data_IF_362374039450
#
_entry.id   IF_362374039450
#
_cell.length_a   1.000
_cell.length_b   1.000
_cell.length_c   1.000
_cell.angle_alpha   90.00
_cell.angle_beta   90.00
_cell.angle_gamma   90.00
#
_symmetry.space_group_name_H-M   'P 1'
#
loop_
_entity.id
_entity.type
_entity.pdbx_description
1 polymer ?
#
# COMPACT_ATOMS: atom_id res chain seq x y z
N UNK A 1 -29.55 24.73 8.91
CA UNK A 1 -27.71 25.19 9.69
C UNK A 1 -27.15 25.41 8.97
N UNK A 2 -26.43 26.69 9.76
CA UNK A 2 -25.63 27.11 9.38
C UNK A 2 -23.96 25.82 9.14
N UNK A 3 -23.29 26.33 8.57
CA UNK A 3 -21.86 25.38 7.79
C UNK A 3 -21.34 25.28 8.82
N UNK A 4 -21.00 25.90 10.02
CA UNK A 4 -20.05 26.14 11.46
C UNK A 4 -20.62 24.95 12.24
N UNK A 5 -21.97 24.59 12.23
CA UNK A 5 -22.61 23.87 12.57
C UNK A 5 -22.37 22.42 12.36
N UNK A 6 -22.45 22.16 10.97
CA UNK A 6 -22.52 21.05 10.22
C UNK A 6 -20.83 20.27 10.57
N UNK A 7 -19.71 21.35 10.26
CA UNK A 7 -18.47 21.08 10.39
C UNK A 7 -18.36 20.40 11.62
N UNK A 8 -18.94 20.77 12.69
CA UNK A 8 -18.58 20.12 14.05
C UNK A 8 -19.34 19.17 14.43
N UNK A 9 -20.26 18.84 13.62
CA UNK A 9 -21.22 17.69 13.80
C UNK A 9 -20.63 16.27 12.96
N UNK A 10 -20.15 17.23 11.47
CA UNK A 10 -19.05 15.97 11.13
C UNK A 10 -18.06 15.30 12.02
N UNK A 11 -17.41 16.37 12.17
CA UNK A 11 -16.32 16.15 12.90
C UNK A 11 -16.40 15.30 14.08
N UNK A 12 -17.55 15.43 15.01
CA UNK A 12 -17.31 14.76 15.95
C UNK A 12 -18.20 13.39 16.31
N UNK A 13 -19.00 13.46 14.61
CA UNK A 13 -19.63 11.97 14.70
C UNK A 13 -18.75 10.96 14.02
N UNK A 14 -17.44 11.59 12.87
CA UNK A 14 -16.32 10.82 13.12
C UNK A 14 -15.44 10.30 13.86
N UNK A 15 -15.23 11.51 14.63
CA UNK A 15 -14.46 10.53 16.18
C UNK A 15 -15.01 9.64 16.63
N UNK A 16 -16.66 9.96 17.13
CA UNK A 16 -17.07 9.00 17.91
C UNK A 16 -17.29 7.53 16.52
N UNK A 17 -17.26 7.72 15.96
CA UNK A 17 -17.03 6.04 14.71
C UNK A 17 -15.79 5.73 14.74
N UNK A 18 -14.81 6.41 14.99
CA UNK A 18 -13.36 6.30 15.15
C UNK A 18 -12.80 5.42 16.40
N UNK A 19 -13.35 5.94 17.08
CA UNK A 19 -13.27 5.34 19.13
C UNK A 19 -14.03 4.33 19.23
N UNK A 20 -15.09 3.76 18.46
CA UNK A 20 -16.10 3.14 18.93
C UNK A 20 -15.77 1.63 17.65
N UNK A 21 -16.57 0.52 18.90
CA UNK A 21 -16.84 -0.91 18.13
C UNK A 21 -18.13 -0.45 17.23
N UNK A 22 -17.38 -0.36 15.78
CA UNK A 22 -18.50 -0.74 14.57
C UNK A 22 -19.69 -1.23 14.71
N UNK A 23 -19.61 -2.48 14.99
CA UNK A 23 -20.51 -3.83 15.28
C UNK A 23 -21.69 -3.52 16.58
N UNK A 24 -21.80 -2.32 17.28
CA UNK A 24 -22.81 -2.30 18.22
C UNK A 24 -23.29 -0.93 18.00
N UNK A 25 -22.66 -0.15 17.01
CA UNK A 25 -23.04 1.17 16.73
C UNK A 25 -23.83 1.52 15.95
N UNK A 26 -25.06 1.65 17.02
CA UNK A 26 -26.32 2.27 15.65
C UNK A 26 -25.98 3.81 15.37
N UNK A 27 -26.59 4.76 13.81
CA UNK A 27 -27.14 6.14 13.80
C UNK A 27 -27.64 7.05 14.76
N UNK A 28 -28.63 6.17 15.71
CA UNK A 28 -29.79 6.42 16.68
C UNK A 28 -28.32 6.89 17.96
N UNK A 29 -27.37 5.69 18.23
CA UNK A 29 -26.50 5.54 19.73
C UNK A 29 -25.29 6.92 18.77
N UNK A 30 -24.68 7.06 17.87
CA UNK A 30 -23.78 8.03 17.42
C UNK A 30 -24.29 9.41 17.50
N UNK A 31 -25.54 9.37 16.72
CA UNK A 31 -26.25 10.39 16.82
C UNK A 31 -26.66 11.32 18.41
N UNK A 32 -26.92 10.44 19.37
CA UNK A 32 -27.18 10.71 21.21
C UNK A 32 -25.62 10.83 21.38
N UNK A 33 -24.68 10.69 21.37
CA UNK A 33 -23.18 10.62 21.50
C UNK A 33 -22.77 11.96 21.22
N UNK A 34 -22.90 12.45 19.76
CA UNK A 34 -22.52 13.36 19.50
C UNK A 34 -23.26 14.48 20.01
N UNK A 35 -24.68 14.12 20.17
CA UNK A 35 -25.90 15.51 20.69
C UNK A 35 -25.17 15.66 22.21
N UNK A 36 -24.94 14.68 23.12
CA UNK A 36 -24.04 14.84 24.31
C UNK A 36 -22.78 15.58 24.09
N UNK A 37 -22.14 15.67 23.60
CA UNK A 37 -20.66 16.18 23.36
C UNK A 37 -20.56 17.69 22.90
N UNK A 38 -21.63 17.65 22.15
CA UNK A 38 -21.90 19.07 21.45
C UNK A 38 -22.52 20.21 22.10
N UNK A 39 -23.57 19.72 23.04
CA UNK A 39 -24.42 20.17 24.10
C UNK A 39 -25.56 20.77 23.00
N UNK A 40 -26.15 19.87 21.72
CA UNK A 40 -26.78 20.50 20.97
C UNK A 40 -28.13 19.13 20.61
N UNK A 41 -28.89 19.56 20.74
CA UNK A 41 -30.20 18.72 20.18
C UNK A 41 -30.11 17.94 18.71
N UNK A 42 -29.92 17.41 18.33
CA UNK A 42 -29.50 16.43 16.66
C UNK A 42 -30.73 15.61 16.83
N UNK A 43 -32.02 15.80 17.53
CA UNK A 43 -33.46 15.10 17.46
C UNK A 43 -34.22 15.52 15.82
N UNK A 44 -34.10 16.84 15.80
CA UNK A 44 -34.88 17.22 14.71
C UNK A 44 -34.59 16.17 13.03
N UNK A 45 -35.12 16.72 12.00
CA UNK A 45 -35.58 15.82 11.04
C UNK A 45 -34.10 16.08 10.18
N UNK A 46 -33.86 17.40 10.46
CA UNK A 46 -32.24 18.17 9.66
C UNK A 46 -30.80 17.11 10.53
N UNK A 47 -30.87 17.07 11.29
CA UNK A 47 -29.76 16.70 11.82
C UNK A 47 -29.69 15.22 11.72
N UNK A 48 -30.89 14.33 11.75
CA UNK A 48 -30.72 12.91 11.70
C UNK A 48 -30.28 12.37 10.54
N UNK A 49 -30.98 13.44 9.46
CA UNK A 49 -30.79 13.04 7.93
C UNK A 49 -29.07 13.15 7.72
N UNK A 50 -28.61 14.53 8.23
CA UNK A 50 -27.35 14.95 8.15
C UNK A 50 -26.44 13.97 8.52
N UNK A 51 -26.32 13.09 9.84
CA UNK A 51 -26.06 12.03 10.69
C UNK A 51 -25.95 11.09 10.26
N UNK A 52 -27.02 10.85 9.74
CA UNK A 52 -27.03 9.33 8.60
C UNK A 52 -26.22 9.27 7.72
N UNK A 53 -26.41 10.37 7.12
CA UNK A 53 -25.31 10.87 5.95
C UNK A 53 -23.67 10.67 6.06
N UNK A 54 -23.35 11.15 7.37
CA UNK A 54 -22.15 11.20 7.90
C UNK A 54 -21.75 8.92 7.96
N UNK A 55 -22.98 8.78 8.55
CA UNK A 55 -22.16 7.22 9.18
C UNK A 55 -22.64 6.34 7.76
N UNK A 56 -23.22 6.93 6.41
CA UNK A 56 -23.25 6.19 5.47
C UNK A 56 -22.43 5.97 4.58
N UNK A 57 -21.43 7.27 4.81
CA UNK A 57 -20.57 8.12 3.73
C UNK A 57 -19.00 7.25 4.55
N UNK A 58 -19.26 6.99 5.92
CA UNK A 58 -18.16 6.42 6.41
C UNK A 58 -17.89 4.95 6.73
N UNK A 59 -18.95 4.28 6.32
CA UNK A 59 -18.71 2.57 5.93
C UNK A 59 -19.02 2.86 4.92
N UNK A 60 -19.15 3.48 3.73
CA UNK A 60 -18.33 3.36 2.52
C UNK A 60 -17.20 3.53 2.34
N UNK A 61 -16.70 4.04 2.97
CA UNK A 61 -14.91 4.38 3.73
C UNK A 61 -14.46 3.38 3.77
N UNK A 62 -15.13 2.46 4.84
CA UNK A 62 -14.03 1.67 5.62
C UNK A 62 -14.04 0.34 4.56
N UNK A 63 -15.57 0.38 3.60
CA UNK A 63 -15.75 -1.03 2.80
C UNK A 63 -14.93 -0.86 1.67
N UNK A 64 -14.22 0.57 1.19
CA UNK A 64 -13.14 0.51 0.14
C UNK A 64 -12.03 0.36 0.60
N UNK A 65 -11.62 0.54 2.13
CA UNK A 65 -10.69 0.55 2.24
C UNK A 65 -9.88 -0.85 2.72
N UNK A 66 -11.24 -1.60 3.50
CA UNK A 66 -11.21 -2.95 3.65
C UNK A 66 -11.12 -3.84 2.15
N UNK A 67 -12.09 -3.81 0.99
CA UNK A 67 -11.43 -3.80 -0.37
C UNK A 67 -10.44 -3.35 -1.19
N UNK A 68 -9.59 -2.52 -0.88
CA UNK A 68 -8.29 -1.87 -1.03
C UNK A 68 -7.15 -3.09 -0.44
N UNK A 69 -7.20 -3.10 0.98
CA UNK A 69 -6.46 -3.85 1.63
C UNK A 69 -7.04 -5.78 1.56
N UNK A 70 -7.98 -5.92 1.11
CA UNK A 70 -8.00 -7.85 0.65
C UNK A 70 -7.93 -7.70 -0.96
N UNK A 71 -7.59 -6.84 -1.75
CA UNK A 71 -7.06 -6.81 -2.95
C UNK A 71 -5.47 -6.54 -3.52
N UNK A 72 -4.90 -6.11 -1.95
CA UNK A 72 -3.31 -6.38 -1.93
C UNK A 72 -2.96 -7.31 -0.95
N UNK A 73 -3.70 -8.06 -0.65
CA UNK A 73 -3.48 -8.83 0.27
C UNK A 73 -4.15 -10.03 -0.76
N UNK A 74 -4.83 -10.07 -1.10
CA UNK A 74 -4.73 -11.25 -2.72
C UNK A 74 -3.69 -11.38 -3.54
N UNK A 75 -3.56 -9.58 -4.00
CA UNK A 75 -2.18 -9.84 -4.93
C UNK A 75 -1.11 -10.37 -4.50
N UNK A 76 -1.01 -10.09 -2.85
CA UNK A 76 0.58 -10.40 -2.57
C UNK A 76 0.48 -12.00 -2.07
N UNK A 77 -0.51 -12.62 -1.92
CA UNK A 77 -0.61 -14.32 -1.59
C UNK A 77 -1.30 -14.40 -3.22
N UNK A 78 -1.33 -14.25 -4.16
CA UNK A 78 -1.28 -14.42 -5.59
C UNK A 78 -0.24 -14.73 -5.84
N UNK A 79 0.82 -13.62 -4.93
CA UNK A 79 2.56 -13.94 -5.93
C UNK A 79 3.42 -14.83 -5.05
N UNK A 80 2.65 -15.44 -4.02
CA UNK A 80 3.48 -16.65 -3.10
C UNK A 80 3.36 -17.99 -3.90
N UNK A 81 2.34 -18.21 -4.48
CA UNK A 81 2.24 -19.64 -5.01
C UNK A 81 3.54 -19.70 -6.43
N UNK A 82 3.92 -18.77 -6.90
CA UNK A 82 5.48 -18.80 -7.83
C UNK A 82 6.76 -18.37 -7.90
N UNK A 83 6.89 -18.20 -6.45
CA UNK A 83 8.26 -17.74 -5.94
C UNK A 83 9.27 -18.57 -6.96
N UNK A 84 9.66 -17.99 -7.92
CA UNK A 84 11.19 -18.68 -8.50
C UNK A 84 12.22 -18.81 -7.48
N UNK A 85 13.07 -19.64 -7.19
CA UNK A 85 13.97 -19.53 -6.22
C UNK A 85 15.05 -20.08 -7.09
N UNK A 86 16.28 -19.18 -6.86
CA UNK A 86 17.57 -19.91 -7.66
C UNK A 86 18.27 -20.86 -6.34
N UNK A 87 19.52 -21.83 -7.47
CA UNK A 87 19.95 -22.65 -6.63
C UNK A 87 20.36 -22.56 -5.08
N UNK A 88 20.59 -21.09 -4.72
CA UNK A 88 20.85 -21.00 -3.57
C UNK A 88 19.75 -20.38 -2.50
N UNK A 89 18.64 -20.54 -2.90
CA UNK A 89 17.19 -20.05 -2.48
C UNK A 89 17.24 -18.72 -2.23
N UNK A 90 18.19 -17.35 -3.10
CA UNK A 90 17.11 -16.18 -3.06
C UNK A 90 15.82 -16.23 -4.42
N UNK A 91 15.06 -15.20 -3.97
CA UNK A 91 13.86 -14.79 -4.63
C UNK A 91 14.25 -14.32 -5.91
N UNK A 92 13.72 -15.00 -6.73
CA UNK A 92 13.82 -14.47 -8.24
C UNK A 92 13.17 -12.92 -8.27
N UNK A 93 12.90 -12.26 -8.41
CA UNK A 93 12.09 -11.63 -8.58
C UNK A 93 12.18 -10.96 -10.12
N UNK A 94 13.13 -11.02 -11.02
CA UNK A 94 12.33 -11.14 -12.30
C UNK A 94 13.93 -11.67 -12.91
N UNK A 95 13.75 -11.95 -14.24
CA UNK A 95 14.47 -12.31 -15.45
C UNK A 95 14.75 -11.28 -16.21
N UNK A 96 15.92 -10.40 -16.68
CA UNK A 96 16.25 -9.48 -17.52
C UNK A 96 16.67 -10.36 -18.89
N UNK A 97 17.44 -11.56 -18.94
CA UNK A 97 17.28 -12.31 -19.83
C UNK A 97 18.17 -13.89 -19.10
N UNK A 98 18.38 -14.60 -20.30
CA UNK A 98 18.66 -15.78 -20.06
C UNK A 98 19.42 -16.06 -19.27
N UNK A 99 20.61 -14.57 -18.99
CA UNK A 99 21.75 -14.57 -17.78
C UNK A 99 21.98 -13.75 -17.24
N UNK A 100 20.93 -12.71 -16.54
CA UNK A 100 21.12 -11.85 -16.10
C UNK A 100 19.20 -11.98 -15.16
N UNK A 101 19.67 -11.53 -13.92
CA UNK A 101 17.89 -11.84 -13.48
C UNK A 101 18.84 -10.76 -12.01
N UNK A 102 17.15 -10.41 -11.52
CA UNK A 102 17.12 -9.80 -10.36
C UNK A 102 16.95 -10.51 -8.96
N UNK A 103 17.30 -10.48 -8.26
CA UNK A 103 16.96 -11.40 -7.15
C UNK A 103 17.30 -10.42 -5.45
N UNK A 104 16.37 -10.91 -4.91
CA UNK A 104 16.35 -10.54 -2.87
C UNK A 104 17.36 -11.50 -2.52
N UNK A 105 18.61 -11.06 -2.45
CA UNK A 105 19.34 -11.79 -1.24
C UNK A 105 20.02 -11.20 0.04
N UNK A 106 19.75 -12.58 1.06
CA UNK A 106 20.37 -11.78 2.32
C UNK A 106 22.26 -12.00 2.27
N UNK A 107 22.54 -10.97 2.70
CA UNK A 107 23.94 -11.24 3.26
C UNK A 107 24.56 -10.53 4.58
N UNK A 108 24.90 -11.49 5.47
CA UNK A 108 25.47 -10.90 6.91
C UNK A 108 23.88 -10.12 7.45
N UNK A 109 22.63 -10.86 7.76
CA UNK A 109 21.46 -10.09 8.07
C UNK A 109 21.27 -8.99 7.13
N UNK A 110 21.52 -8.76 5.72
CA UNK A 110 20.93 -7.40 5.14
C UNK A 110 20.78 -7.98 3.98
N UNK A 111 19.34 -7.73 3.62
CA UNK A 111 18.54 -8.12 2.47
C UNK A 111 18.98 -6.83 1.28
N UNK A 112 19.21 -7.51 0.26
CA UNK A 112 20.06 -6.58 -0.27
C UNK A 112 19.28 -6.84 -1.92
N UNK A 113 18.94 -6.12 -3.00
CA UNK A 113 18.32 -6.31 -4.20
C UNK A 113 19.56 -6.28 -5.02
N UNK A 114 19.67 -7.69 -5.73
CA UNK A 114 20.88 -8.12 -6.28
C UNK A 114 20.92 -7.98 -7.79
N UNK A 115 21.15 -6.94 -8.98
CA UNK A 115 20.76 -7.40 -10.30
C UNK A 115 22.82 -7.79 -10.92
N UNK A 116 22.39 -9.12 -11.51
CA UNK A 116 23.19 -10.15 -11.63
C UNK A 116 23.46 -10.91 -12.83
N UNK A 117 24.75 -11.10 -13.62
CA UNK A 117 24.88 -11.99 -14.67
C UNK A 117 25.25 -13.37 -13.62
N UNK A 118 24.60 -14.54 -14.69
CA UNK A 118 24.83 -16.12 -14.01
C UNK A 118 25.61 -16.44 -15.39
N UNK A 119 26.30 -17.44 -14.72
CA UNK A 119 26.88 -18.48 -15.74
C UNK A 119 26.44 -19.76 -15.37
N UNK A 120 26.54 -20.92 -16.38
CA UNK A 120 26.53 -22.34 -16.08
C UNK A 120 27.86 -23.06 -15.93
N UNK A 121 27.55 -23.95 -15.16
CA UNK A 121 28.68 -24.99 -14.95
C UNK A 121 28.25 -26.17 -14.27
N UNK A 122 28.50 -27.33 -15.04
CA UNK A 122 27.84 -27.98 -14.05
C UNK A 122 26.38 -28.60 -14.11
N UNK A 123 25.92 -27.78 -14.38
CA UNK A 123 24.58 -27.95 -14.91
C UNK A 123 23.83 -26.46 -13.67
N UNK A 124 24.72 -25.99 -13.11
CA UNK A 124 24.03 -25.24 -11.97
C UNK A 124 24.41 -23.60 -12.49
N UNK A 125 23.79 -22.91 -11.70
CA UNK A 125 23.96 -21.50 -12.21
C UNK A 125 24.61 -20.88 -11.30
N UNK A 126 25.85 -20.17 -11.70
CA UNK A 126 26.58 -19.86 -10.33
C UNK A 126 26.79 -17.39 -10.83
N UNK A 127 26.72 -16.95 -9.99
CA UNK A 127 27.25 -15.56 -10.07
C UNK A 127 28.15 -15.51 -10.44
N UNK A 128 28.24 -14.53 -11.33
CA UNK A 128 29.68 -13.98 -12.10
C UNK A 128 29.87 -13.01 -11.12
N UNK A 129 31.34 -11.97 -11.42
CA UNK A 129 31.82 -10.45 -11.13
C UNK A 129 31.10 -9.99 -11.36
N UNK A 130 29.83 -9.53 -12.65
CA UNK A 130 29.14 -8.93 -13.46
C UNK A 130 28.11 -8.68 -12.89
N UNK A 131 28.05 -7.50 -12.15
CA UNK A 131 26.35 -7.09 -11.34
C UNK A 131 26.86 -6.33 -10.02
N UNK A 132 25.57 -5.70 -9.60
CA UNK A 132 25.69 -5.03 -8.51
C UNK A 132 24.96 -5.45 -7.19
N UNK A 133 24.62 -5.53 -6.13
CA UNK A 133 23.74 -5.78 -4.93
C UNK A 133 23.96 -4.71 -4.00
N UNK A 134 22.36 -4.06 -4.45
CA UNK A 134 22.35 -2.92 -3.75
C UNK A 134 21.62 -3.06 -2.31
N UNK A 135 22.03 -2.05 -1.39
CA UNK A 135 20.92 -2.23 -0.19
C UNK A 135 19.67 -1.37 -0.31
N UNK A 136 19.16 -1.43 1.17
CA UNK A 136 17.52 -0.76 0.67
C UNK A 136 18.11 1.07 0.83
N UNK A 137 19.04 1.34 1.52
CA UNK A 137 18.94 2.58 0.64
C UNK A 137 19.68 3.36 -0.33
N UNK A 138 20.22 2.34 -1.23
CA UNK A 138 21.03 2.63 -2.57
C UNK A 138 19.54 2.25 -3.37
N UNK A 139 18.97 1.16 -3.21
CA UNK A 139 17.65 0.84 -4.04
C UNK A 139 16.61 2.23 -3.88
N UNK A 140 16.39 2.03 -2.80
CA UNK A 140 15.73 3.74 -2.36
C UNK A 140 15.70 4.98 -3.58
N UNK A 141 17.82 5.37 -3.33
CA UNK A 141 17.88 6.15 -4.32
C UNK A 141 17.68 6.16 -5.49
N UNK A 142 17.83 4.77 -6.04
CA UNK A 142 17.61 4.86 -7.49
C UNK A 142 16.09 4.43 -7.72
N UNK A 143 15.11 3.90 -7.24
CA UNK A 143 14.16 4.40 -6.99
C UNK A 143 13.04 5.54 -7.49
N UNK A 144 13.90 6.29 -7.03
CA UNK A 144 13.67 8.18 -6.41
C UNK A 144 13.92 8.82 -8.08
N UNK A 145 14.83 8.33 -8.58
CA UNK A 145 15.53 8.90 -10.02
C UNK A 145 14.82 7.53 -10.79
N UNK A 146 14.27 7.19 -11.15
CA UNK A 146 13.71 5.98 -12.21
C UNK A 146 13.13 7.18 -13.35
N UNK A 147 12.63 8.16 -13.12
CA UNK A 147 12.07 9.11 -13.91
C UNK A 147 12.64 10.21 -15.01
N UNK A 148 14.13 10.64 -14.02
CA UNK A 148 14.92 10.80 -15.01
C UNK A 148 15.84 9.74 -15.72
N UNK A 149 15.98 9.00 -15.52
CA UNK A 149 16.33 7.67 -16.10
C UNK A 149 15.60 7.19 -17.83
N UNK A 150 14.48 7.21 -17.13
CA UNK A 150 13.60 7.04 -18.37
C UNK A 150 13.50 7.86 -19.54
N UNK A 151 13.71 9.20 -19.44
CA UNK A 151 13.96 10.37 -19.78
C UNK A 151 15.15 9.85 -20.56
N UNK A 152 16.17 10.02 -19.82
CA UNK A 152 17.29 9.83 -20.60
C UNK A 152 17.48 8.75 -21.23
N UNK A 153 16.95 7.12 -21.03
CA UNK A 153 16.52 6.25 -21.96
C UNK A 153 16.00 6.16 -23.46
N UNK A 154 14.73 7.30 -23.26
CA UNK A 154 14.20 8.05 -24.52
C UNK A 154 14.84 8.60 -25.13
N UNK A 155 15.47 9.56 -24.91
CA UNK A 155 16.79 10.24 -25.51
C UNK A 155 17.93 9.53 -26.28
N UNK A 156 18.42 8.02 -25.80
CA UNK A 156 19.01 7.45 -26.46
C UNK A 156 18.58 6.69 -26.91
N UNK A 157 17.18 5.95 -27.19
CA UNK A 157 16.65 5.46 -28.22
C UNK A 157 16.59 6.28 -29.43
N UNK A 158 15.97 7.39 -29.61
CA UNK A 158 15.84 8.62 -30.54
C UNK A 158 16.99 8.85 -31.24
N UNK A 159 18.02 8.68 -30.67
CA UNK A 159 19.49 8.76 -31.26
C UNK A 159 19.75 7.67 -32.75
N UNK A 160 19.12 6.19 -31.86
CA UNK A 160 19.21 4.94 -33.10
C UNK A 160 18.69 4.93 -34.29
#
# INVERSE_FOLDING_TARGET
>A
MDEESKVKIEETVREILNESDMTEMTEFKVRNLASERLGIDLSDKSHKAFVRGIVKSFLEEVESKQQQEEEEEEEDRAKEGNKELDDDGDLIICRLSDKRRVTIQEFRGKSLVSIREYYKKDGKELPSSKGISLTDEQWSTFKKNIPAIEDAVKKMESRI
#
